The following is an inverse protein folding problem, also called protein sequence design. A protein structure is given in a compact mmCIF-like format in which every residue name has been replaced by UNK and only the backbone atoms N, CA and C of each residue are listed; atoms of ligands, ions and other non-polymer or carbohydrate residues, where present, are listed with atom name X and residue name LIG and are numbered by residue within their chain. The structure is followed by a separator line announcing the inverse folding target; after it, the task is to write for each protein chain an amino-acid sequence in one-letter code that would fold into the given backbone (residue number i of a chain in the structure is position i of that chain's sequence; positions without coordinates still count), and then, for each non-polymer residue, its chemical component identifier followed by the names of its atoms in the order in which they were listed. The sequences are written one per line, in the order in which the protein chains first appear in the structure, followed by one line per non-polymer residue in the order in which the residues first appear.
data_IF_711673374759
#
_entry.id   IF_711673374759
#
_cell.length_a   1.000
_cell.length_b   1.000
_cell.length_c   1.000
_cell.angle_alpha   90.00
_cell.angle_beta   90.00
_cell.angle_gamma   90.00
#
_symmetry.space_group_name_H-M   'P 1'
#
loop_
_entity.id
_entity.type
_entity.pdbx_description
1 polymer ?
#
# COMPACT_ATOMS: atom_id res chain seq x y z
N UNK A 1 36.22 -1.44 9.25
CA UNK A 1 36.70 -2.80 9.39
C UNK A 1 35.98 -3.86 9.74
N UNK A 2 34.53 -3.75 9.86
CA UNK A 2 33.84 -4.53 10.05
C UNK A 2 33.17 -5.06 8.87
N UNK A 3 33.49 -4.34 7.51
CA UNK A 3 32.29 -5.18 6.63
C UNK A 3 33.20 -6.24 5.90
N UNK A 4 34.74 -6.24 6.27
CA UNK A 4 35.58 -7.22 5.84
C UNK A 4 35.77 -8.34 6.44
N UNK A 5 35.53 -8.39 7.63
CA UNK A 5 34.80 -10.20 8.47
C UNK A 5 34.14 -10.82 7.84
N UNK A 6 32.84 -10.06 7.57
CA UNK A 6 31.38 -10.98 7.07
C UNK A 6 31.60 -11.60 6.08
N UNK A 7 32.87 -11.05 5.32
CA UNK A 7 33.05 -11.31 3.93
C UNK A 7 33.42 -12.50 3.46
N UNK A 8 34.89 -12.62 5.00
CA UNK A 8 35.17 -13.76 4.83
C UNK A 8 34.66 -15.02 5.47
N UNK A 9 33.22 -15.00 6.33
CA UNK A 9 32.73 -16.39 6.72
C UNK A 9 32.26 -16.56 5.55
N UNK A 10 31.62 -16.11 4.71
CA UNK A 10 30.74 -16.90 3.59
C UNK A 10 31.76 -17.37 2.32
N UNK A 11 32.77 -17.75 2.16
CA UNK A 11 33.61 -18.47 1.76
C UNK A 11 34.07 -19.89 1.41
N UNK A 12 33.32 -20.56 3.01
CA UNK A 12 33.42 -21.78 3.07
C UNK A 12 32.56 -23.13 2.64
N UNK A 13 33.42 -24.17 1.93
CA UNK A 13 32.51 -25.24 1.25
C UNK A 13 31.77 -25.89 2.40
N UNK A 14 30.20 -25.72 1.70
CA UNK A 14 29.17 -26.84 3.25
C UNK A 14 29.37 -28.36 2.73
N UNK A 15 29.33 -29.30 3.45
CA UNK A 15 29.12 -30.43 3.73
C UNK A 15 27.56 -30.94 3.57
N UNK A 16 27.34 -32.06 2.54
CA UNK A 16 25.97 -32.42 2.04
C UNK A 16 24.83 -32.07 2.94
N UNK A 17 24.88 -32.78 3.82
CA UNK A 17 23.68 -33.30 5.01
C UNK A 17 23.46 -31.79 5.57
N UNK A 18 24.49 -30.97 5.73
CA UNK A 18 24.06 -29.35 6.22
C UNK A 18 23.31 -28.71 5.27
N UNK A 19 23.17 -29.16 4.35
CA UNK A 19 22.94 -27.98 3.02
C UNK A 19 21.41 -27.92 2.98
N UNK A 20 20.50 -29.25 3.55
CA UNK A 20 19.29 -29.00 3.38
C UNK A 20 18.85 -28.50 4.66
N UNK A 21 19.14 -28.74 5.93
CA UNK A 21 18.93 -27.65 7.03
C UNK A 21 19.00 -26.18 6.70
N UNK A 22 20.12 -25.63 5.93
CA UNK A 22 20.69 -24.35 6.03
C UNK A 22 19.82 -23.93 4.77
N UNK A 23 19.62 -24.65 3.67
CA UNK A 23 18.44 -24.43 3.03
C UNK A 23 16.79 -24.07 3.22
N UNK A 24 16.43 -25.10 4.33
CA UNK A 24 15.23 -24.98 4.99
C UNK A 24 15.28 -23.88 5.58
N UNK A 25 16.59 -23.59 6.35
CA UNK A 25 16.47 -22.10 7.18
C UNK A 25 16.35 -20.34 6.51
N UNK A 26 17.25 -20.97 5.32
CA UNK A 26 17.31 -20.00 4.53
C UNK A 26 15.62 -19.00 3.49
N UNK A 27 15.06 -20.24 3.13
CA UNK A 27 14.06 -20.14 2.84
C UNK A 27 12.56 -20.10 3.88
N UNK A 28 12.95 -20.43 5.12
CA UNK A 28 12.17 -19.89 6.59
C UNK A 28 12.48 -18.58 6.67
N UNK A 29 13.53 -18.11 6.89
CA UNK A 29 14.06 -16.46 7.11
C UNK A 29 13.74 -15.72 5.92
N UNK A 30 13.53 -16.56 4.50
CA UNK A 30 12.93 -15.52 3.34
C UNK A 30 11.81 -15.34 3.67
N UNK A 31 10.54 -15.90 3.56
CA UNK A 31 9.19 -16.17 4.02
C UNK A 31 8.89 -15.83 5.26
N UNK A 32 9.72 -15.38 6.43
CA UNK A 32 9.54 -14.83 7.39
C UNK A 32 9.94 -12.82 7.32
N UNK A 33 10.81 -12.66 6.26
CA UNK A 33 11.24 -11.19 5.55
C UNK A 33 10.19 -10.76 4.68
N UNK A 34 9.46 -11.68 3.74
CA UNK A 34 8.61 -10.93 3.18
C UNK A 34 7.32 -10.90 3.71
N UNK A 35 7.07 -11.72 4.56
CA UNK A 35 5.64 -11.43 6.02
C UNK A 35 6.12 -9.94 6.47
N UNK A 36 7.62 -9.87 7.23
CA UNK A 36 7.22 -9.08 7.86
C UNK A 36 7.32 -7.64 6.79
N UNK A 37 7.60 -7.44 5.75
CA UNK A 37 7.90 -6.57 4.98
C UNK A 37 6.23 -6.61 4.04
N UNK A 38 5.69 -7.51 3.89
CA UNK A 38 3.71 -7.53 3.67
C UNK A 38 3.34 -6.64 4.88
N UNK A 39 3.50 -7.16 6.20
CA UNK A 39 2.92 -6.50 7.33
C UNK A 39 3.31 -4.92 7.31
N UNK A 40 4.57 -4.36 7.06
CA UNK A 40 5.08 -2.80 7.75
C UNK A 40 4.74 -2.22 5.99
N UNK A 41 4.88 -3.19 4.95
CA UNK A 41 3.43 -2.24 3.64
C UNK A 41 1.86 -2.33 4.00
N UNK A 42 1.40 -3.40 4.75
CA UNK A 42 -0.01 -3.24 5.56
C UNK A 42 -0.50 -2.42 6.56
N UNK A 43 0.50 -1.99 7.25
CA UNK A 43 0.92 -0.75 8.74
C UNK A 43 1.05 0.28 7.40
N UNK A 44 1.89 0.69 6.91
CA UNK A 44 1.53 1.84 6.24
C UNK A 44 0.52 1.96 5.54
N UNK A 45 0.23 1.39 4.40
CA UNK A 45 -1.14 1.74 3.96
C UNK A 45 -2.65 1.84 4.95
N UNK A 46 -2.42 1.66 6.11
CA UNK A 46 -3.12 2.37 7.24
C UNK A 46 -2.75 3.56 7.48
N UNK A 47 -2.26 4.32 7.64
CA UNK A 47 -1.77 5.24 8.13
C UNK A 47 -2.56 6.42 7.40
N UNK A 48 -3.28 6.90 5.82
CA UNK A 48 -4.00 7.84 5.39
C UNK A 48 -4.78 7.06 4.64
N UNK A 49 -6.01 7.09 5.90
CA UNK A 49 -7.27 6.78 5.30
C UNK A 49 -8.51 7.74 4.50
N UNK A 50 -9.13 7.74 3.39
CA UNK A 50 -9.62 8.38 2.77
C UNK A 50 -11.14 8.31 3.47
N UNK A 51 -11.78 9.38 4.46
CA UNK A 51 -12.85 9.44 5.11
C UNK A 51 -13.80 10.33 4.24
N UNK A 52 -14.44 11.46 4.90
CA UNK A 52 -15.30 12.06 4.40
C UNK A 52 -15.07 13.64 3.73
N UNK A 53 -13.82 14.16 4.45
CA UNK A 53 -12.99 15.34 4.06
C UNK A 53 -12.45 15.50 2.91
N UNK A 54 -12.80 16.30 2.04
CA UNK A 54 -12.07 16.76 0.99
C UNK A 54 -10.55 16.81 1.32
N UNK A 55 -10.22 17.20 1.78
CA UNK A 55 -8.72 17.62 2.57
C UNK A 55 -7.77 16.24 2.49
N UNK A 56 -9.00 15.10 2.89
CA UNK A 56 -8.06 13.82 3.33
C UNK A 56 -7.54 13.40 1.37
N UNK A 57 -7.97 13.85 0.55
CA UNK A 57 -7.93 13.32 -1.19
C UNK A 57 -6.22 13.36 -1.56
N UNK A 58 -5.95 14.65 -1.13
CA UNK A 58 -4.15 14.48 -1.94
C UNK A 58 -3.42 13.64 -0.88
N UNK A 59 -3.27 13.97 0.50
CA UNK A 59 -2.55 12.95 0.99
C UNK A 59 -2.71 11.32 1.12
N UNK A 60 -4.02 11.54 0.72
CA UNK A 60 -4.48 9.27 -0.04
C UNK A 60 -4.18 9.46 -0.90
N UNK A 61 -4.31 10.27 -2.23
CA UNK A 61 -3.75 10.07 -3.75
C UNK A 61 -1.70 10.11 -4.03
N UNK A 62 -1.80 10.86 -3.06
CA UNK A 62 -0.11 10.57 -2.80
C UNK A 62 0.46 9.56 -2.39
N UNK A 63 -0.14 8.84 -1.51
CA UNK A 63 0.27 7.24 -1.43
C UNK A 63 0.10 6.67 -1.85
N UNK A 64 -1.16 5.98 -2.44
CA UNK A 64 -2.25 5.27 -3.67
C UNK A 64 -1.63 5.46 -4.59
N UNK A 65 -0.99 6.87 -5.41
CA UNK A 65 -0.60 6.62 -6.70
C UNK A 65 0.57 5.93 -7.23
N UNK A 66 1.38 4.98 -6.18
CA UNK A 66 2.25 4.35 -7.04
C UNK A 66 1.73 2.17 -7.10
N UNK A 67 0.75 2.44 -5.78
CA UNK A 67 -0.13 1.06 -6.02
C UNK A 67 -1.05 1.36 -7.42
N UNK A 68 -1.39 2.30 -7.80
CA UNK A 68 -2.36 2.87 -9.02
C UNK A 68 -1.38 2.63 -10.41
N UNK A 69 -0.29 2.51 -10.34
CA UNK A 69 0.80 2.58 -11.35
C UNK A 69 1.27 0.50 -10.96
N UNK A 70 1.82 0.08 -10.51
CA UNK A 70 2.39 -0.78 -10.25
C UNK A 70 1.37 -2.17 -9.93
N UNK A 71 0.60 -2.27 -9.51
CA UNK A 71 -0.42 -3.50 -8.88
C UNK A 71 -1.52 -3.52 -9.98
N UNK A 72 -1.69 -5.02 -10.32
CA UNK A 72 -3.29 -5.44 -10.29
C UNK A 72 -4.31 -4.67 -10.34
N UNK A 73 -5.30 -5.08 -11.16
CA UNK A 73 -6.66 -4.18 -10.97
C UNK A 73 -7.22 -4.62 -9.47
N UNK A 74 -7.37 -6.01 -9.24
CA UNK A 74 -7.66 -6.67 -8.00
C UNK A 74 -7.27 -6.29 -7.09
N UNK A 75 -6.17 -6.14 -6.68
CA UNK A 75 -5.17 -5.77 -6.06
C UNK A 75 -5.60 -4.47 -5.13
N UNK A 76 -5.78 -3.21 -6.73
CA UNK A 76 -5.95 -2.12 -6.43
C UNK A 76 -6.84 -1.48 -5.84
N UNK A 77 -8.32 -2.55 -6.17
CA UNK A 77 -9.60 -2.64 -5.56
C UNK A 77 -9.47 -2.97 -4.31
N UNK A 78 -8.66 -3.93 -3.71
CA UNK A 78 -8.22 -4.27 -2.31
C UNK A 78 -8.17 -3.22 -1.68
N UNK A 79 -6.83 -2.27 -2.07
CA UNK A 79 -6.48 -1.38 -1.33
C UNK A 79 -7.53 -0.32 -1.55
N UNK A 80 -8.49 -0.18 -2.52
CA UNK A 80 -9.38 0.79 -2.12
C UNK A 80 -10.35 0.68 -1.26
N UNK A 81 -10.68 -0.57 -0.48
CA UNK A 81 -11.15 -0.74 0.25
C UNK A 81 -10.84 -0.95 1.79
N UNK A 82 -9.37 -0.96 1.57
CA UNK A 82 -8.45 -0.94 3.29
C UNK A 82 -8.49 0.19 3.39
N UNK A 83 -7.96 1.40 2.21
CA UNK A 83 -7.66 2.70 2.32
C UNK A 83 -9.09 3.54 2.48
N UNK A 84 -10.23 3.35 2.95
CA UNK A 84 -11.49 3.83 3.33
C UNK A 84 -11.89 3.63 4.58
N UNK A 85 -12.24 4.41 5.17
CA UNK A 85 -12.92 4.30 6.69
C UNK A 85 -13.99 3.55 6.53
N UNK A 86 -14.23 2.55 7.43
CA UNK A 86 -15.67 1.88 7.27
C UNK A 86 -16.53 3.09 7.57
N UNK A 87 -18.03 2.89 6.88
CA UNK A 87 -18.98 3.54 7.20
C UNK A 87 -18.27 4.90 6.88
N UNK A 88 -17.44 5.71 6.47
CA UNK A 88 -16.93 6.62 5.21
C UNK A 88 -18.05 7.06 3.93
N UNK A 89 -18.30 8.46 3.81
CA UNK A 89 -18.63 8.26 2.07
C UNK A 89 -17.70 8.10 1.27
N UNK A 90 -16.75 8.17 1.46
CA UNK A 90 -15.35 7.13 0.68
C UNK A 90 -15.91 5.70 0.46
N UNK A 91 -16.13 5.36 1.75
CA UNK A 91 -16.33 4.10 1.74
C UNK A 91 -17.56 3.34 0.94
N UNK A 92 -19.06 3.96 1.27
CA UNK A 92 -19.90 3.93 0.45
C UNK A 92 -19.94 4.35 -1.25
N UNK A 93 -18.57 5.12 -1.62
CA UNK A 93 -18.16 4.84 -3.02
C UNK A 93 -17.57 3.64 -3.55
N UNK A 94 -16.71 3.49 -2.71
CA UNK A 94 -16.03 1.91 -2.74
C UNK A 94 -17.28 0.58 -3.05
N UNK A 95 -17.82 0.76 -2.02
CA UNK A 95 -18.80 -0.45 -1.73
C UNK A 95 -20.17 -0.59 -2.37
N UNK A 96 -20.16 0.61 -3.46
CA UNK A 96 -20.67 0.55 -4.58
C UNK A 96 -21.08 -0.19 -5.34
N UNK A 97 -19.54 -0.66 -5.90
CA UNK A 97 -18.77 -1.73 -7.13
C UNK A 97 -19.04 -2.72 -6.28
N UNK A 98 -19.03 -3.92 -6.81
CA UNK A 98 -18.88 -5.16 -6.11
C UNK A 98 -17.00 -5.46 -6.63
N UNK A 99 -16.84 -5.82 -5.57
CA UNK A 99 -15.35 -5.72 -5.01
C UNK A 99 -14.32 -6.84 -5.87
N UNK A 100 -14.06 -6.65 -7.61
CA UNK A 100 -13.39 -6.82 -8.03
C UNK A 100 -12.29 -5.99 -9.31
N UNK A 101 -11.89 -6.68 -10.19
CA UNK A 101 -10.64 -5.63 -10.34
C UNK A 101 -11.40 -5.31 -11.49
N UNK A 102 -12.41 -5.61 -12.44
CA UNK A 102 -12.94 -4.88 -13.24
C UNK A 102 -13.68 -3.94 -13.48
N UNK A 103 -13.94 -3.64 -12.06
CA UNK A 103 -14.91 -2.20 -11.60
C UNK A 103 -13.71 -1.50 -10.94
N UNK A 104 -12.45 -1.71 -10.58
CA UNK A 104 -11.67 -0.51 -10.06
C UNK A 104 -12.04 0.68 -10.96
N UNK A 105 -11.59 0.93 -12.35
CA UNK A 105 -11.61 2.04 -12.94
C UNK A 105 -12.77 2.82 -11.98
N UNK A 106 -13.81 2.28 -12.53
CA UNK A 106 -15.15 3.37 -12.16
C UNK A 106 -15.15 3.68 -10.71
N UNK A 107 -14.76 2.68 -9.50
CA UNK A 107 -14.70 2.97 -8.52
C UNK A 107 -13.57 4.00 -8.61
N UNK A 108 -12.58 4.03 -9.17
CA UNK A 108 -11.70 5.08 -8.74
C UNK A 108 -11.85 6.36 -9.56
N UNK A 109 -12.68 6.81 -10.62
CA UNK A 109 -13.14 7.67 -11.06
C UNK A 109 -14.69 8.51 -10.39
N UNK A 110 -15.25 7.70 -9.84
CA UNK A 110 -16.38 8.21 -8.69
C UNK A 110 -15.95 8.48 -7.57
N UNK A 111 -14.42 8.17 -6.88
CA UNK A 111 -13.61 8.80 -6.03
C UNK A 111 -13.21 10.36 -6.43
N UNK A 112 -12.39 10.07 -7.86
CA UNK A 112 -12.12 11.29 -8.37
C UNK A 112 -12.98 12.62 -8.33
N UNK A 113 -14.19 12.09 -9.02
CA UNK A 113 -15.48 12.80 -9.37
C UNK A 113 -15.57 13.68 -7.99
N UNK A 114 -15.47 12.99 -7.00
CA UNK A 114 -16.27 13.14 -5.49
C UNK A 114 -15.64 13.92 -4.79
N UNK A 115 -14.37 13.88 -4.52
CA UNK A 115 -12.82 14.41 -3.69
C UNK A 115 -12.23 14.71 -4.57
N UNK A 116 -11.75 14.23 -5.71
CA UNK A 116 -10.33 14.59 -6.38
C UNK A 116 -10.60 16.03 -7.77
N UNK A 117 -11.83 16.73 -7.44
CA UNK A 117 -11.75 18.04 -7.97
C UNK A 117 -11.42 19.16 -7.81
N UNK A 118 -10.30 19.38 -9.03
CA UNK A 118 -8.89 20.55 -8.61
C UNK A 118 -10.01 21.97 -7.77
N UNK A 119 -10.79 22.33 -8.94
CA UNK A 119 -11.34 23.48 -8.19
C UNK A 119 -12.15 23.61 -6.68
N UNK A 120 -12.84 22.61 -6.18
CA UNK A 120 -13.03 22.03 -4.81
C UNK A 120 -12.04 21.76 -3.79
N UNK A 121 -11.02 21.31 -4.61
CA UNK A 121 -9.55 21.17 -3.48
C UNK A 121 -9.12 22.90 -3.20
N UNK A 122 -9.12 23.50 -4.56
CA UNK A 122 -8.46 25.01 -3.99
C UNK A 122 -8.92 25.74 -3.09
N UNK A 123 -10.57 25.66 -3.18
CA UNK A 123 -11.36 26.61 -2.53
C UNK A 123 -11.14 26.11 -0.74
N UNK A 124 -10.85 24.56 -1.02
CA UNK A 124 -10.68 23.96 0.49
C UNK A 124 -9.88 24.57 1.26
N UNK A 125 -8.47 24.29 0.75
CA UNK A 125 -6.91 25.20 1.32
C UNK A 125 -6.92 26.50 0.84
N UNK A 126 -7.71 27.31 -0.06
CA UNK A 126 -7.14 29.03 0.19
C UNK A 126 -8.04 29.60 1.59
N UNK A 127 -9.32 28.81 1.74
CA UNK A 127 -9.90 29.01 3.00
C UNK A 127 -9.10 28.61 3.96
N UNK A 128 -8.07 27.61 4.19
CA UNK A 128 -7.36 27.05 5.17
C UNK A 128 -6.11 28.99 5.49
N UNK A 129 -5.70 28.87 4.69
CA UNK A 129 -4.54 29.69 4.31
C UNK A 129 -5.18 30.97 4.77
N UNK A 130 -6.55 31.72 4.76
CA UNK A 130 -7.11 33.00 5.13
C UNK A 130 -7.30 32.90 7.05
N UNK A 131 -7.40 32.06 7.38
CA UNK A 131 -7.47 31.66 9.03
C UNK A 131 -6.54 32.19 9.80
#
# INVERSE_FOLDING_TARGET
MMLNLLRKYWRRPLKKGNKEKNLKKMKEKRKFELEKKRLDNELELARIKLGNDLKDWLPFWSQFQHIDKDEGPEDKFQYLIKATIVGSRAREVVESFPPNGANYSKTLESLKSRFGKDDLLVEVYVRELIK
#
